data_IF_367232981925
#
_entry.id   IF_367232981925
#
_cell.length_a   1.000
_cell.length_b   1.000
_cell.length_c   1.000
_cell.angle_alpha   90.00
_cell.angle_beta   90.00
_cell.angle_gamma   90.00
#
_symmetry.space_group_name_H-M   'P 1'
#
loop_
_entity.id
_entity.type
_entity.pdbx_description
1 polymer ?
#
# COMPACT_ATOMS: atom_id res chain seq x y z
N UNK A 1 -11.30 10.43 15.60
CA UNK A 1 -11.56 9.64 14.60
C UNK A 1 -10.33 10.14 13.88
N UNK A 2 -10.31 8.80 12.66
CA UNK A 2 -9.05 8.58 12.21
C UNK A 2 -8.67 9.56 10.70
N UNK A 3 -7.68 10.19 10.69
CA UNK A 3 -7.33 11.02 9.65
C UNK A 3 -6.94 9.93 8.48
N UNK A 4 -8.10 10.11 7.62
CA UNK A 4 -7.95 9.58 6.30
C UNK A 4 -7.64 10.72 5.43
N UNK A 5 -6.81 10.18 4.27
CA UNK A 5 -6.14 10.99 3.21
C UNK A 5 -6.77 10.18 1.60
N UNK A 6 -7.21 11.10 1.08
CA UNK A 6 -7.92 10.36 -0.26
C UNK A 6 -7.44 11.37 -1.14
N UNK A 7 -7.00 11.01 -2.53
CA UNK A 7 -6.70 11.86 -3.75
C UNK A 7 -7.17 10.71 -4.85
N UNK A 8 -8.06 11.16 -5.62
CA UNK A 8 -8.15 11.14 -7.03
C UNK A 8 -7.71 11.89 -8.82
N UNK A 9 -7.87 10.90 -9.34
CA UNK A 9 -7.08 11.56 -10.60
C UNK A 9 -8.17 10.64 -11.81
N UNK A 10 -8.16 11.51 -12.47
CA UNK A 10 -8.38 11.08 -14.36
C UNK A 10 -6.86 10.41 -14.76
N UNK A 11 -7.21 8.94 -15.13
CA UNK A 11 -6.12 8.24 -15.81
C UNK A 11 -6.92 7.32 -16.82
N UNK A 12 -6.60 7.89 -17.96
CA UNK A 12 -7.21 7.72 -19.60
C UNK A 12 -8.32 7.27 -19.40
N UNK A 13 -9.55 6.67 -19.44
CA UNK A 13 -10.64 6.43 -19.51
C UNK A 13 -11.22 6.12 -18.16
N UNK A 14 -10.36 5.99 -16.99
CA UNK A 14 -10.75 5.43 -15.36
C UNK A 14 -10.48 6.59 -14.41
N UNK A 15 -11.47 6.54 -13.22
CA UNK A 15 -10.81 7.12 -12.32
C UNK A 15 -9.83 6.45 -11.61
N UNK A 16 -8.29 6.76 -11.01
CA UNK A 16 -7.66 6.49 -10.10
C UNK A 16 -8.07 6.90 -8.99
N UNK A 17 -8.24 6.42 -7.72
CA UNK A 17 -8.29 6.71 -6.38
C UNK A 17 -7.57 5.83 -5.68
N UNK A 18 -6.58 7.06 -4.47
CA UNK A 18 -5.67 6.13 -3.42
C UNK A 18 -6.31 6.84 -2.02
N UNK A 19 -6.44 5.88 -1.57
CA UNK A 19 -6.83 5.97 -0.09
C UNK A 19 -5.62 5.72 1.41
N UNK A 20 -5.80 6.17 2.32
CA UNK A 20 -4.73 5.92 3.26
C UNK A 20 -5.08 6.52 4.68
N UNK A 21 -4.46 5.83 6.09
CA UNK A 21 -5.08 6.23 6.74
C UNK A 21 -6.26 5.70 7.55
N UNK A 22 -7.68 4.69 6.83
CA UNK A 22 -8.12 4.03 7.10
C UNK A 22 -8.01 2.43 7.90
N UNK A 23 -7.27 1.69 7.08
CA UNK A 23 -7.04 0.43 6.80
C UNK A 23 -5.97 -0.05 7.29
N UNK A 24 -5.40 -0.94 8.11
CA UNK A 24 -3.79 -1.43 8.00
C UNK A 24 -3.07 -0.97 8.72
N UNK A 25 -3.61 0.64 9.89
CA UNK A 25 -2.94 1.31 10.15
C UNK A 25 -1.50 0.99 10.65
N UNK A 26 -1.15 -0.36 11.42
CA UNK A 26 0.07 -0.83 12.01
C UNK A 26 1.43 -1.08 11.16
N UNK A 27 0.74 -1.37 9.83
CA UNK A 27 1.78 -1.39 8.70
C UNK A 27 2.60 0.36 8.80
N UNK A 28 3.46 0.04 8.43
CA UNK A 28 4.25 1.28 8.14
C UNK A 28 3.73 2.33 6.72
N UNK A 29 3.44 1.86 5.96
CA UNK A 29 2.25 2.60 5.10
C UNK A 29 1.35 1.50 4.27
N UNK A 30 0.10 1.87 4.08
CA UNK A 30 -1.09 1.23 3.79
C UNK A 30 -2.17 1.96 2.92
N UNK A 31 -2.10 1.39 1.43
CA UNK A 31 -3.02 2.38 0.33
C UNK A 31 -3.77 1.66 -0.25
N UNK A 32 -5.38 1.77 -0.15
CA UNK A 32 -6.17 1.17 -0.57
C UNK A 32 -6.17 2.20 -2.16
N UNK A 33 -5.71 1.26 -3.50
CA UNK A 33 -5.90 2.10 -4.64
C UNK A 33 -7.05 1.38 -5.59
N UNK A 34 -7.63 2.36 -6.01
CA UNK A 34 -9.42 1.87 -7.15
C UNK A 34 -8.73 2.60 -8.37
N UNK A 35 -9.39 1.84 -9.02
CA UNK A 35 -8.67 1.86 -10.96
C UNK A 35 -10.27 1.52 -11.42
N UNK A 36 -11.29 2.45 -11.59
CA UNK A 36 -12.74 2.15 -11.83
C UNK A 36 -13.56 1.20 -10.76
N UNK A 37 -13.58 -0.13 -11.51
CA UNK A 37 -13.94 -0.66 -10.70
C UNK A 37 -12.97 -1.96 -9.93
N UNK A 38 -11.82 -2.19 -10.09
CA UNK A 38 -11.12 -2.79 -9.43
C UNK A 38 -10.05 -2.07 -8.68
N UNK A 39 -9.83 -2.88 -7.28
CA UNK A 39 -9.23 -2.36 -6.17
C UNK A 39 -8.38 -3.31 -5.48
N UNK A 40 -6.90 -2.92 -5.53
CA UNK A 40 -5.82 -3.62 -4.70
C UNK A 40 -5.68 -2.63 -3.24
N UNK A 41 -5.11 -3.53 -2.32
CA UNK A 41 -5.05 -2.97 -1.06
C UNK A 41 -3.08 -3.37 -1.23
N UNK A 42 -2.12 -2.42 -0.96
CA UNK A 42 -1.06 -2.37 -0.93
C UNK A 42 -0.17 -1.55 0.27
N UNK A 43 0.31 -2.79 0.89
CA UNK A 43 0.78 -2.66 2.19
C UNK A 43 2.34 -2.61 2.42
N UNK A 44 3.28 -1.75 3.58
CA UNK A 44 4.54 -1.75 3.13
C UNK A 44 5.22 -1.96 4.55
N UNK A 45 5.64 -2.29 4.87
CA UNK A 45 6.44 -2.76 6.17
C UNK A 45 8.06 -2.85 6.33
N UNK A 46 8.71 -2.21 6.64
CA UNK A 46 10.79 -2.18 7.00
C UNK A 46 11.05 -2.09 8.46
N UNK A 47 12.01 -3.21 8.54
CA UNK A 47 12.65 -3.25 9.98
C UNK A 47 13.49 -1.75 10.32
N UNK A 48 13.33 -1.18 11.27
CA UNK A 48 13.60 0.37 12.07
C UNK A 48 15.35 -0.14 12.17
N UNK A 49 15.92 -1.17 11.98
CA UNK A 49 17.42 -1.70 12.36
C UNK A 49 17.42 -2.49 11.40
N UNK A 50 19.04 -2.49 11.01
CA UNK A 50 19.53 -3.90 9.86
C UNK A 50 19.96 -4.70 10.58
N UNK A 51 19.64 -6.61 9.98
CA UNK A 51 19.86 -7.42 10.90
C UNK A 51 21.56 -7.06 10.57
N UNK A 52 22.31 -8.08 11.78
CA UNK A 52 23.72 -8.30 11.77
C UNK A 52 23.90 -9.11 10.57
N UNK A 53 25.55 -8.90 10.24
CA UNK A 53 26.20 -9.80 9.07
C UNK A 53 25.09 -9.57 7.84
N UNK A 54 24.05 -8.76 7.36
CA UNK A 54 23.24 -8.53 6.69
C UNK A 54 24.42 -8.17 5.15
N UNK A 55 24.42 -8.84 4.04
CA UNK A 55 25.72 -8.02 2.85
C UNK A 55 24.68 -8.04 1.73
N UNK A 56 23.16 -7.75 1.38
CA UNK A 56 22.34 -7.62 0.52
C UNK A 56 21.22 -6.72 0.87
N UNK A 57 20.69 -6.56 0.50
CA UNK A 57 19.01 -5.36 0.66
C UNK A 57 18.21 -6.47 0.50
N UNK A 58 17.44 -6.94 1.79
CA UNK A 58 16.58 -7.87 1.89
C UNK A 58 15.28 -7.47 1.60
N UNK A 59 14.49 -7.34 0.36
CA UNK A 59 13.35 -7.25 -0.14
C UNK A 59 12.50 -8.12 -0.66
N UNK A 60 11.05 -8.15 0.06
CA UNK A 60 10.02 -8.98 -0.53
C UNK A 60 9.04 -8.67 -0.60
N UNK A 61 8.44 -9.09 -2.14
CA UNK A 61 6.98 -8.20 -2.52
C UNK A 61 6.01 -10.11 -2.88
N UNK A 62 4.80 -9.52 -2.04
CA UNK A 62 4.00 -10.84 -2.12
C UNK A 62 3.11 -10.09 -2.20
N UNK A 63 2.26 -10.96 -3.70
CA UNK A 63 1.08 -10.56 -4.70
C UNK A 63 0.19 -11.76 -4.17
N UNK A 64 -1.07 -11.11 -4.17
CA UNK A 64 -1.86 -12.65 -4.00
C UNK A 64 -3.39 -12.06 -4.48
N UNK A 65 -4.02 -12.48 -5.18
CA UNK A 65 -5.29 -12.26 -5.42
C UNK A 65 -6.24 -12.90 -4.50
N UNK A 66 -7.47 -12.51 -3.93
CA UNK A 66 -8.42 -12.88 -3.57
C UNK A 66 -9.66 -13.69 -4.15
N UNK A 67 -9.79 -14.84 -4.60
CA UNK A 67 -11.03 -15.67 -4.82
C UNK A 67 -12.07 -15.63 -4.35
#
# INVERSE_FOLDING_TARGET
MFNVTTKSMQWGEETLTLETGKVARQADGSVIATLGETSVMANVTFAKSQKPGQDFFPLTVHYNEKY
#
